data_IF_200170995470
#
_entry.id   IF_200170995470
#
_cell.length_a   1.000
_cell.length_b   1.000
_cell.length_c   1.000
_cell.angle_alpha   90.00
_cell.angle_beta   90.00
_cell.angle_gamma   90.00
#
_symmetry.space_group_name_H-M   'P 1'
#
loop_
_entity.id
_entity.type
_entity.pdbx_description
1 polymer ?
#
# COMPACT_ATOMS: atom_id res chain seq x y z
N UNK A 1 31.01 18.09 2.40
CA UNK A 1 30.09 17.85 1.90
C UNK A 1 29.01 17.17 2.71
N UNK A 2 27.40 17.77 2.78
CA UNK A 2 26.54 17.37 3.80
C UNK A 2 26.50 15.82 4.01
N UNK A 3 26.80 15.31 4.71
CA UNK A 3 26.62 13.41 5.02
C UNK A 3 25.23 13.21 4.89
N UNK A 4 24.97 12.51 3.70
CA UNK A 4 23.99 11.76 3.14
C UNK A 4 23.12 11.10 4.84
N UNK A 5 21.74 10.95 4.70
CA UNK A 5 21.27 10.50 6.20
C UNK A 5 21.16 9.07 5.51
N UNK A 6 21.47 8.49 7.04
CA UNK A 6 21.40 7.28 7.17
C UNK A 6 20.03 6.27 7.22
N UNK A 7 18.96 7.35 7.17
CA UNK A 7 17.63 6.77 7.23
C UNK A 7 16.65 7.26 6.26
N UNK A 8 15.56 6.67 5.98
CA UNK A 8 14.61 7.77 5.10
C UNK A 8 13.32 7.70 5.82
N UNK A 9 12.17 8.73 5.60
CA UNK A 9 11.18 8.88 6.12
C UNK A 9 10.18 7.76 5.64
N UNK A 10 9.20 6.93 6.76
CA UNK A 10 8.40 6.21 5.93
C UNK A 10 7.04 6.90 6.38
N UNK A 11 6.05 7.47 5.32
CA UNK A 11 5.23 7.98 5.63
C UNK A 11 3.72 7.22 5.78
N UNK A 12 3.74 6.08 6.30
CA UNK A 12 2.69 4.78 6.64
C UNK A 12 2.59 4.40 7.41
N UNK A 13 1.46 4.38 8.33
CA UNK A 13 1.00 3.68 9.41
C UNK A 13 1.31 1.94 8.94
N UNK A 14 1.18 1.16 8.14
CA UNK A 14 1.00 0.16 7.76
C UNK A 14 2.30 -0.59 8.30
N UNK A 15 2.26 -1.51 9.54
CA UNK A 15 2.94 -2.59 9.75
C UNK A 15 3.58 -3.12 8.91
N UNK A 16 3.08 -3.52 7.79
CA UNK A 16 3.74 -4.30 6.69
C UNK A 16 4.94 -3.71 6.03
N UNK A 17 4.67 -2.09 5.64
CA UNK A 17 5.77 -2.00 4.62
C UNK A 17 6.72 -1.32 5.73
N UNK A 18 6.84 -1.07 6.93
CA UNK A 18 8.02 -0.94 7.76
C UNK A 18 8.45 -2.56 7.96
N UNK A 19 7.86 -3.47 7.73
CA UNK A 19 8.93 -4.53 8.04
C UNK A 19 9.59 -4.97 6.32
N UNK A 20 8.73 -4.77 4.94
CA UNK A 20 9.48 -4.75 4.02
C UNK A 20 10.31 -3.80 4.16
N UNK A 21 10.57 -2.49 4.48
CA UNK A 21 11.90 -2.14 4.44
C UNK A 21 13.22 -2.59 5.13
N UNK A 22 12.70 -3.12 6.75
CA UNK A 22 13.71 -4.24 7.38
C UNK A 22 14.00 -5.42 6.57
N UNK A 23 13.73 -6.18 5.52
CA UNK A 23 13.81 -6.71 5.35
C UNK A 23 14.71 -6.86 4.32
N UNK A 24 14.99 -5.77 4.03
CA UNK A 24 15.60 -4.75 3.03
C UNK A 24 16.69 -3.91 3.25
N UNK A 25 16.72 -4.01 4.62
CA UNK A 25 18.00 -3.52 5.16
C UNK A 25 18.20 -1.87 5.62
N UNK A 26 16.69 -1.33 5.18
CA UNK A 26 16.56 -0.20 4.85
C UNK A 26 16.58 0.36 6.23
N UNK A 27 17.13 1.54 7.20
CA UNK A 27 16.90 1.86 8.17
C UNK A 27 15.83 3.41 8.28
N UNK A 28 14.52 3.22 8.80
CA UNK A 28 13.48 4.30 8.46
C UNK A 28 12.87 5.00 9.76
N UNK A 29 12.40 6.10 9.17
CA UNK A 29 11.83 7.16 10.43
C UNK A 29 10.35 7.20 9.95
N UNK A 30 9.35 7.19 11.10
CA UNK A 30 7.96 7.11 10.84
C UNK A 30 7.56 8.62 10.94
N UNK A 31 6.95 9.08 9.40
CA UNK A 31 6.89 10.07 9.11
C UNK A 31 4.87 10.09 9.65
N UNK A 32 4.40 10.09 10.38
CA UNK A 32 3.22 10.04 10.26
C UNK A 32 2.19 11.08 10.44
N UNK A 33 0.76 11.63 9.80
CA UNK A 33 -0.37 12.85 10.16
C UNK A 33 -0.10 13.05 11.61
N UNK A 34 -0.59 14.52 11.53
CA UNK A 34 -0.53 14.93 13.10
C UNK A 34 -2.13 14.84 12.66
N UNK A 35 -2.87 14.92 14.20
CA UNK A 35 -4.48 14.68 14.53
C UNK A 35 -5.27 15.50 13.67
N UNK A 36 -4.60 16.69 12.89
CA UNK A 36 -5.67 17.70 12.06
C UNK A 36 -5.45 17.66 10.56
N UNK A 37 -4.29 16.43 9.99
CA UNK A 37 -4.21 15.94 8.75
C UNK A 37 -5.37 14.72 8.42
N UNK A 38 -6.02 15.40 7.60
CA UNK A 38 -6.97 14.10 7.24
C UNK A 38 -6.20 13.65 5.82
N UNK A 39 -5.71 12.53 6.62
CA UNK A 39 -4.61 11.55 5.22
C UNK A 39 -6.17 10.89 4.52
N UNK A 40 -7.27 10.42 4.92
CA UNK A 40 -8.18 9.73 4.85
C UNK A 40 -8.64 10.75 3.26
N UNK A 41 -9.04 11.66 4.03
CA UNK A 41 -9.61 12.52 2.60
C UNK A 41 -8.92 12.29 1.14
N UNK A 42 -7.69 12.04 1.13
CA UNK A 42 -6.34 11.96 0.05
C UNK A 42 -6.95 10.65 -0.79
N UNK A 43 -7.76 9.59 -0.01
CA UNK A 43 -8.17 8.25 -0.54
C UNK A 43 -9.55 8.44 -1.01
N UNK A 44 -10.23 9.22 -1.65
CA UNK A 44 -11.29 9.62 -2.15
C UNK A 44 -11.30 9.54 -3.34
N UNK A 45 -12.09 8.42 -3.73
CA UNK A 45 -12.23 8.36 -5.53
C UNK A 45 -12.69 8.99 -6.53
N UNK A 46 -12.56 9.05 -7.42
CA UNK A 46 -12.63 10.11 -7.94
C UNK A 46 -13.88 9.76 -9.00
N UNK A 47 -14.87 10.57 -10.00
CA UNK A 47 -16.20 9.33 -11.13
C UNK A 47 -15.19 9.05 -11.80
N UNK A 48 -15.28 8.04 -12.17
CA UNK A 48 -15.00 7.23 -14.02
C UNK A 48 -13.48 7.02 -13.08
N UNK A 49 -12.82 7.25 -12.37
CA UNK A 49 -11.24 7.08 -12.26
C UNK A 49 -10.81 5.54 -12.20
N UNK A 50 -9.80 5.39 -13.30
CA UNK A 50 -9.38 3.84 -13.48
C UNK A 50 -8.09 3.70 -12.07
N UNK A 51 -8.21 2.30 -11.45
CA UNK A 51 -7.73 1.70 -10.46
C UNK A 51 -6.05 2.05 -10.40
N UNK A 52 -5.38 2.27 -11.64
CA UNK A 52 -3.78 2.59 -11.57
C UNK A 52 -4.23 4.03 -12.01
N UNK A 53 -4.84 5.16 -12.12
CA UNK A 53 -4.79 6.60 -12.36
C UNK A 53 -5.22 6.80 -10.42
N UNK A 54 -6.51 5.90 -9.51
CA UNK A 54 -6.41 6.12 -8.65
C UNK A 54 -5.30 6.27 -7.69
N UNK A 55 -4.65 4.94 -7.48
CA UNK A 55 -3.82 4.47 -6.82
C UNK A 55 -2.31 5.26 -6.97
N UNK A 56 -2.16 5.71 -8.19
CA UNK A 56 -1.04 6.62 -8.45
C UNK A 56 -1.04 8.12 -7.85
N UNK A 57 -2.52 8.62 -7.99
CA UNK A 57 -2.65 9.80 -7.75
C UNK A 57 -2.72 9.96 -5.88
N UNK A 58 -3.41 9.00 -5.40
CA UNK A 58 -3.27 8.71 -4.07
C UNK A 58 -1.92 8.86 -3.26
N UNK A 59 -1.08 8.01 -3.96
CA UNK A 59 0.20 7.86 -3.48
C UNK A 59 1.14 9.53 -4.01
N UNK A 60 0.87 9.98 -5.27
CA UNK A 60 1.20 11.50 -5.10
C UNK A 60 0.88 12.37 -4.27
N UNK A 61 -0.54 12.11 -3.70
CA UNK A 61 -0.92 13.19 -2.64
C UNK A 61 -0.48 13.20 -1.39
N UNK A 62 -0.02 11.83 -1.53
CA UNK A 62 0.37 11.17 -0.02
C UNK A 62 2.29 11.46 0.50
N UNK A 63 2.51 11.88 -1.19
CA UNK A 63 4.16 12.46 -0.47
C UNK A 63 4.12 13.64 -0.55
N UNK A 64 3.11 14.37 -1.36
CA UNK A 64 3.30 16.01 -1.09
C UNK A 64 2.64 16.50 -0.11
N UNK A 65 1.36 15.87 1.00
CA UNK A 65 1.26 16.24 1.81
C UNK A 65 2.73 15.76 3.07
N UNK A 66 3.01 14.61 3.03
CA UNK A 66 4.38 14.17 4.20
C UNK A 66 5.41 15.09 3.50
N UNK A 67 5.67 15.86 2.40
CA UNK A 67 7.00 16.32 2.51
C UNK A 67 6.85 17.81 2.55
N UNK A 68 5.42 18.44 2.72
CA UNK A 68 4.90 19.32 3.74
C UNK A 68 5.05 19.61 4.99
N UNK A 69 4.49 18.44 5.20
CA UNK A 69 4.77 17.78 6.74
C UNK A 69 6.08 18.09 7.35
N UNK A 70 7.14 16.91 6.89
CA UNK A 70 8.61 17.08 6.88
C UNK A 70 9.27 18.63 6.62
N UNK A 71 8.67 19.54 6.03
CA UNK A 71 9.51 20.81 5.89
C UNK A 71 8.79 21.81 7.18
N UNK A 72 7.48 21.54 7.26
CA UNK A 72 6.53 22.32 8.53
C UNK A 72 7.27 21.58 9.90
N UNK A 73 7.15 20.31 10.30
CA UNK A 73 8.16 20.28 11.56
C UNK A 73 9.50 20.61 11.55
N UNK A 74 10.27 21.31 10.49
CA UNK A 74 11.50 21.50 10.78
C UNK A 74 12.33 20.03 10.92
N UNK A 75 12.34 18.85 10.64
CA UNK A 75 12.82 17.80 10.34
C UNK A 75 14.15 17.64 10.02
N UNK A 76 15.20 17.02 10.18
CA UNK A 76 16.31 16.69 9.40
C UNK A 76 15.66 16.11 7.94
N UNK A 77 16.91 17.12 6.65
CA UNK A 77 16.40 16.40 5.60
C UNK A 77 17.03 14.57 5.47
N UNK A 78 15.81 14.30 4.94
CA UNK A 78 15.95 12.74 4.48
C UNK A 78 15.22 12.53 3.30
N UNK A 79 15.26 11.75 2.69
CA UNK A 79 14.16 11.00 1.33
C UNK A 79 12.90 10.74 2.32
N UNK A 80 11.54 11.04 1.75
CA UNK A 80 9.97 10.63 1.83
C UNK A 80 9.77 9.49 1.07
N UNK A 81 9.34 8.15 1.71
CA UNK A 81 9.14 6.78 0.92
C UNK A 81 7.24 7.44 1.61
N UNK A 82 6.45 7.03 0.33
CA UNK A 82 5.15 6.92 0.31
C UNK A 82 4.74 5.67 -0.46
N UNK A 83 3.31 5.07 -0.10
CA UNK A 83 3.15 3.89 -0.94
C UNK A 83 1.50 3.92 -0.65
N UNK A 84 0.62 3.52 -1.69
CA UNK A 84 -1.00 3.15 -1.80
C UNK A 84 -1.29 1.40 -2.46
N UNK A 85 -1.90 1.31 -1.79
CA UNK A 85 -2.44 0.01 -2.08
C UNK A 85 -3.92 -0.31 -2.41
N UNK A 86 -4.19 -0.82 -3.42
CA UNK A 86 -5.43 -0.88 -4.08
C UNK A 86 -6.03 -2.36 -4.68
N UNK A 87 -6.98 -2.94 -4.38
CA UNK A 87 -7.88 -3.96 -5.10
C UNK A 87 -8.34 -3.74 -5.95
N UNK A 88 -8.73 -4.60 -6.80
CA UNK A 88 -9.29 -4.19 -8.56
C UNK A 88 -10.21 -5.37 -8.72
N UNK A 89 -11.66 -5.54 -9.13
CA UNK A 89 -12.22 -6.29 -9.75
C UNK A 89 -12.42 -5.70 -11.09
N UNK A 90 -12.28 -5.99 -12.16
CA UNK A 90 -12.05 -5.45 -13.37
C UNK A 90 -12.36 -3.83 -13.35
N UNK A 91 -12.55 -2.81 -13.66
CA UNK A 91 -12.60 -1.30 -13.21
C UNK A 91 -13.16 -1.41 -11.39
N UNK A 92 -13.88 -2.04 -10.78
CA UNK A 92 -14.59 -1.42 -9.90
C UNK A 92 -13.13 -1.86 -8.78
N UNK A 93 -12.78 -0.73 -7.90
CA UNK A 93 -12.07 -0.65 -6.72
C UNK A 93 -12.65 -0.81 -5.32
N UNK A 94 -11.69 -2.33 -4.73
CA UNK A 94 -12.47 -2.48 -3.15
C UNK A 94 -11.36 -2.13 -2.36
N UNK A 95 -11.92 -1.09 -1.99
CA UNK A 95 -11.42 -0.59 -0.73
C UNK A 95 -11.14 -0.91 0.51
N UNK A 96 -11.10 -0.45 1.54
CA UNK A 96 -11.29 -1.20 3.21
C UNK A 96 -13.02 -1.51 3.18
N UNK A 97 -13.60 -2.67 3.50
CA UNK A 97 -14.44 -2.73 3.73
C UNK A 97 -14.93 -2.05 5.31
N UNK A 98 -16.36 -0.88 5.10
CA UNK A 98 -16.71 -0.19 6.44
C UNK A 98 -17.35 -1.51 7.98
N UNK A 99 -17.72 -2.14 7.06
CA UNK A 99 -18.25 -3.36 8.28
C UNK A 99 -17.92 -5.02 7.86
N UNK A 100 -18.34 -5.78 8.63
CA UNK A 100 -18.62 -7.52 8.63
C UNK A 100 -19.67 -7.87 7.23
N UNK A 101 -20.52 -7.30 6.95
CA UNK A 101 -21.17 -7.34 5.97
C UNK A 101 -20.57 -7.03 4.79
N UNK A 102 -19.97 -5.67 4.26
CA UNK A 102 -19.21 -5.26 3.72
C UNK A 102 -17.98 -6.49 3.19
N UNK A 103 -17.71 -6.52 4.21
CA UNK A 103 -16.09 -7.59 4.17
C UNK A 103 -16.77 -9.18 3.46
N UNK A 104 -17.54 -9.59 3.87
CA UNK A 104 -18.53 -10.35 3.63
C UNK A 104 -18.74 -10.33 2.22
N UNK A 105 -19.40 -9.39 1.37
CA UNK A 105 -19.90 -9.18 0.06
C UNK A 105 -18.59 -9.04 -0.85
N UNK A 106 -17.63 -8.16 0.21
CA UNK A 106 -16.15 -8.57 -1.27
C UNK A 106 -15.69 -9.80 -1.42
N UNK A 107 -15.35 -10.71 -0.44
CA UNK A 107 -14.92 -11.71 -0.32
C UNK A 107 -15.69 -12.68 -1.27
N UNK A 108 -16.91 -12.79 -1.11
CA UNK A 108 -17.97 -13.55 -1.82
C UNK A 108 -17.73 -12.87 -3.66
N UNK A 109 -16.96 -12.11 -3.34
CA UNK A 109 -16.82 -11.26 -5.13
C UNK A 109 -15.75 -11.19 -5.80
N UNK A 110 -15.02 -12.04 -4.83
CA UNK A 110 -13.75 -12.35 -5.10
C UNK A 110 -13.33 -13.93 -5.28
N UNK A 111 -14.18 -14.47 -4.45
CA UNK A 111 -14.45 -16.16 -4.61
C UNK A 111 -14.29 -16.55 -5.85
N UNK A 112 -13.03 -17.46 -6.23
CA UNK A 112 -13.29 -18.52 -7.67
C UNK A 112 -12.78 -17.30 -8.34
N UNK A 113 -11.98 -16.08 -8.67
CA UNK A 113 -11.75 -14.83 -9.16
C UNK A 113 -10.70 -15.28 -9.49
N UNK A 114 -10.36 -14.43 -10.82
CA UNK A 114 -8.91 -13.56 -10.03
C UNK A 114 -8.99 -12.05 -10.23
N UNK A 115 -8.04 -11.45 -9.68
CA UNK A 115 -8.46 -9.89 -8.99
C UNK A 115 -7.14 -9.12 -9.02
N UNK A 116 -6.87 -7.81 -9.65
CA UNK A 116 -5.86 -7.12 -9.57
C UNK A 116 -5.70 -6.68 -8.10
N UNK A 117 -4.15 -6.74 -7.55
CA UNK A 117 -3.66 -5.79 -6.60
C UNK A 117 -2.87 -4.64 -7.55
N UNK A 118 -2.93 -3.47 -6.92
CA UNK A 118 -2.17 -2.39 -7.30
C UNK A 118 -1.64 -1.75 -6.14
N UNK A 119 0.19 -1.41 -6.51
CA UNK A 119 0.55 -1.16 -5.33
C UNK A 119 1.56 0.22 -6.33
N UNK A 120 1.25 1.57 -5.83
CA UNK A 120 1.76 2.42 -5.98
C UNK A 120 3.41 3.05 -5.19
N UNK A 121 4.08 3.35 -5.39
CA UNK A 121 5.40 3.87 -4.45
C UNK A 121 6.24 5.12 -5.24
N UNK A 122 6.29 6.05 -3.93
CA UNK A 122 6.93 7.66 -4.64
C UNK A 122 7.55 7.83 -3.56
N UNK A 123 8.75 8.47 -4.43
CA UNK A 123 9.95 8.61 -3.20
C UNK A 123 10.08 10.24 -3.63
N UNK A 124 10.07 10.89 -2.67
CA UNK A 124 10.54 12.18 -2.68
C UNK A 124 11.59 12.90 -1.70
N UNK A 125 12.50 13.56 -2.32
CA UNK A 125 13.99 14.39 -1.49
C UNK A 125 14.15 15.56 -1.85
N UNK A 126 13.60 16.64 -0.99
CA UNK A 126 13.71 18.26 -1.81
C UNK A 126 12.73 18.42 -3.09
N UNK A 127 13.27 19.10 -4.20
CA UNK A 127 12.49 19.07 -5.03
C UNK A 127 12.33 17.90 -6.45
N UNK A 128 13.45 16.98 -6.24
CA UNK A 128 13.28 15.55 -6.88
C UNK A 128 12.05 14.46 -6.24
N UNK A 129 11.73 13.85 -7.12
CA UNK A 129 10.39 12.71 -6.94
C UNK A 129 11.09 11.67 -7.63
N UNK A 130 10.44 10.50 -7.74
CA UNK A 130 10.41 9.13 -8.32
C UNK A 130 9.26 8.59 -7.95
N UNK A 131 8.57 7.46 -8.83
CA UNK A 131 7.52 7.03 -8.86
C UNK A 131 7.47 5.47 -9.44
N UNK A 132 7.04 4.33 -9.17
CA UNK A 132 7.40 3.27 -9.62
C UNK A 132 5.46 2.58 -9.42
N UNK A 133 4.92 1.78 -10.40
CA UNK A 133 4.05 0.85 -10.16
C UNK A 133 4.11 -0.56 -10.35
N UNK A 134 3.62 -1.21 -9.29
CA UNK A 134 3.60 -2.77 -8.87
C UNK A 134 1.96 -3.39 -9.35
N UNK A 135 1.98 -3.89 -10.27
CA UNK A 135 0.81 -5.11 -10.78
C UNK A 135 0.68 -6.43 -10.34
N UNK A 136 -0.10 -6.54 -9.68
CA UNK A 136 -0.22 -8.29 -9.07
C UNK A 136 -1.46 -8.87 -9.77
N UNK A 137 -1.94 -10.10 -9.96
CA UNK A 137 -2.75 -10.92 -10.04
C UNK A 137 -2.78 -11.63 -9.39
N UNK A 138 -3.91 -11.78 -8.36
CA UNK A 138 -3.97 -12.57 -7.30
C UNK A 138 -5.30 -13.34 -7.71
N UNK A 139 -5.47 -14.93 -7.24
CA UNK A 139 -6.46 -15.91 -7.83
C UNK A 139 -6.62 -16.69 -6.52
N UNK A 140 -7.99 -15.78 -6.41
CA UNK A 140 -8.90 -17.10 -5.07
C UNK A 140 -9.54 -18.49 -5.66
N UNK A 141 -8.91 -19.06 -4.79
CA UNK A 141 -9.99 -20.47 -4.72
C UNK A 141 -11.86 -20.27 -4.52
N UNK A 142 -12.72 -21.13 -4.85
CA UNK A 142 -13.79 -20.71 -4.56
C UNK A 142 -14.10 -21.44 -3.21
N UNK A 143 -14.60 -20.02 -2.64
CA UNK A 143 -15.03 -19.97 -1.10
C UNK A 143 -16.24 -20.25 -0.45
N UNK A 144 -16.64 -21.18 0.07
CA UNK A 144 -17.85 -21.24 0.30
C UNK A 144 -18.43 -20.46 1.74
N UNK A 145 -19.48 -20.15 1.82
CA UNK A 145 -20.04 -18.71 2.69
C UNK A 145 -20.15 -19.32 4.54
N UNK A 146 -19.32 -20.61 4.77
CA UNK A 146 -18.87 -20.57 5.90
C UNK A 146 -17.73 -20.05 6.06
N UNK A 147 -16.62 -20.49 4.97
CA UNK A 147 -15.34 -19.91 5.10
C UNK A 147 -15.41 -18.70 5.22
N UNK A 148 -15.82 -18.23 4.48
CA UNK A 148 -15.89 -16.68 4.33
C UNK A 148 -16.86 -15.93 5.85
N UNK A 149 -17.55 -16.27 6.30
CA UNK A 149 -17.95 -15.94 7.48
C UNK A 149 -16.66 -16.19 8.55
N UNK A 150 -16.13 -17.60 8.90
CA UNK A 150 -14.96 -17.82 10.01
C UNK A 150 -14.04 -16.86 9.93
N UNK A 151 -13.45 -16.31 8.49
CA UNK A 151 -12.51 -15.41 8.02
C UNK A 151 -12.81 -14.13 8.75
N UNK A 152 -13.95 -13.65 8.31
CA UNK A 152 -14.69 -12.12 8.61
C UNK A 152 -14.58 -12.49 10.26
N UNK A 153 -15.02 -13.56 11.13
CA UNK A 153 -15.27 -13.36 12.52
C UNK A 153 -13.66 -13.10 13.21
N UNK A 154 -12.75 -13.66 12.27
CA UNK A 154 -11.07 -13.17 13.06
C UNK A 154 -10.72 -11.89 13.20
N UNK A 155 -11.57 -10.69 12.16
CA UNK A 155 -11.62 -9.51 12.47
C UNK A 155 -10.32 -8.99 11.85
N UNK A 156 -9.47 -9.96 10.92
CA UNK A 156 -8.53 -9.54 10.17
C UNK A 156 -8.98 -8.46 8.92
N UNK A 157 -10.46 -9.02 8.01
CA UNK A 157 -10.76 -8.38 6.70
C UNK A 157 -10.49 -6.50 6.70
N UNK A 158 -10.63 -6.26 8.15
CA UNK A 158 -11.12 -4.60 8.54
C UNK A 158 -9.85 -4.29 8.47
N UNK A 159 -9.92 -2.88 8.24
CA UNK A 159 -8.44 -1.66 7.62
C UNK A 159 -7.89 -2.12 6.33
N UNK A 160 -8.45 -3.36 5.41
CA UNK A 160 -7.41 -3.85 4.12
C UNK A 160 -8.18 -3.73 3.15
N UNK A 161 -7.69 -3.37 2.17
CA UNK A 161 -8.14 -3.17 0.49
C UNK A 161 -8.66 -4.65 0.29
N UNK A 162 -10.11 -4.66 -0.35
CA UNK A 162 -10.28 -6.10 -0.48
C UNK A 162 -10.82 -6.86 0.10
N UNK A 163 -10.67 -6.65 1.82
CA UNK A 163 -11.36 -7.27 2.59
C UNK A 163 -10.08 -8.68 3.13
N UNK A 164 -9.21 -8.46 2.49
CA UNK A 164 -8.27 -9.94 3.31
C UNK A 164 -6.41 -8.91 2.87
N UNK A 165 -5.48 -9.93 3.24
CA UNK A 165 -4.26 -9.62 3.97
C UNK A 165 -3.50 -11.08 3.61
N UNK A 166 -2.35 -11.21 2.33
CA UNK A 166 -2.08 -11.90 1.66
C UNK A 166 -0.86 -12.75 2.18
N UNK A 167 -0.23 -12.36 3.36
CA UNK A 167 0.24 -13.15 3.90
C UNK A 167 -0.25 -13.09 5.96
N UNK A 168 -1.53 -13.18 5.60
CA UNK A 168 -2.38 -13.26 6.52
C UNK A 168 -3.51 -14.96 6.51
N UNK A 169 -4.61 -15.38 7.39
CA UNK A 169 -4.87 -16.12 7.00
C UNK A 169 -5.78 -16.49 5.79
N UNK A 170 -5.94 -15.23 5.09
CA UNK A 170 -6.30 -15.29 3.48
C UNK A 170 -5.30 -16.30 2.37
N UNK A 171 -3.74 -16.22 3.30
CA UNK A 171 -2.87 -16.89 2.45
C UNK A 171 -3.58 -18.25 2.28
N UNK A 172 -4.45 -18.87 2.90
CA UNK A 172 -5.29 -20.29 2.40
C UNK A 172 -5.87 -20.11 1.59
N UNK A 173 -6.50 -19.01 0.93
CA UNK A 173 -7.55 -19.01 -0.01
C UNK A 173 -7.13 -18.55 -1.58
N UNK A 174 -5.60 -18.34 -1.49
CA UNK A 174 -4.90 -17.69 -2.50
C UNK A 174 -4.60 -19.14 -3.44
N UNK A 175 -5.09 -19.58 -4.33
CA UNK A 175 -5.00 -20.15 -5.28
C UNK A 175 -3.88 -20.26 -6.27
N UNK A 176 -3.44 -18.94 -6.11
CA UNK A 176 -2.03 -18.65 -7.40
C UNK A 176 -1.78 -16.78 -7.19
N UNK A 177 -0.40 -16.20 -7.33
CA UNK A 177 0.12 -15.07 -7.30
C UNK A 177 0.54 -14.98 -8.31
N UNK A 178 -0.01 -14.27 -9.67
CA UNK A 178 1.42 -13.38 -10.84
C UNK A 178 2.02 -12.32 -10.18
N UNK A 179 3.03 -11.99 -10.45
CA UNK A 179 3.88 -10.71 -9.54
C UNK A 179 4.61 -10.54 -8.26
N UNK A 180 4.20 -9.67 -7.92
CA UNK A 180 5.22 -9.01 -6.56
C UNK A 180 4.22 -9.18 -5.51
N UNK A 181 4.47 -10.38 -5.07
CA UNK A 181 4.44 -10.46 -3.13
C UNK A 181 4.37 -9.41 -2.37
N UNK A 182 5.35 -9.09 -2.41
CA UNK A 182 5.76 -7.53 -1.26
C UNK A 182 4.92 -6.41 -2.17
N UNK A 183 4.63 -6.37 -3.33
CA UNK A 183 3.92 -5.62 -4.01
C UNK A 183 2.28 -5.59 -3.43
N UNK A 184 1.53 -6.95 -3.24
CA UNK A 184 0.13 -7.17 -2.52
C UNK A 184 0.07 -6.97 -0.97
N UNK A 185 1.35 -7.54 -0.16
CA UNK A 185 1.43 -6.96 0.98
C UNK A 185 1.19 -5.36 0.91
N UNK A 186 2.09 -4.68 0.19
CA UNK A 186 1.69 -3.09 0.06
C UNK A 186 3.35 -2.24 0.15
N UNK A 187 3.79 -2.96 -0.70
CA UNK A 187 5.47 -2.30 -0.33
C UNK A 187 6.30 -3.21 -1.58
N UNK A 188 6.43 -2.71 -2.79
CA UNK A 188 6.97 -3.60 -4.05
C UNK A 188 8.27 -3.19 -3.86
N UNK A 189 9.19 -4.68 -3.30
CA UNK A 189 10.13 -3.99 -2.73
C UNK A 189 11.14 -4.00 -3.78
N UNK A 190 11.19 -4.77 -4.84
CA UNK A 190 11.97 -4.66 -6.12
C UNK A 190 12.03 -3.15 -6.66
N UNK A 191 10.69 -2.51 -6.98
CA UNK A 191 10.83 -1.11 -7.45
C UNK A 191 11.03 -0.18 -6.35
N UNK A 192 11.18 -0.37 -5.25
CA UNK A 192 11.56 0.24 -3.92
C UNK A 192 12.94 0.45 -4.35
N UNK A 193 13.40 -0.51 -4.13
CA UNK A 193 14.87 -0.81 -4.30
C UNK A 193 15.48 -0.12 -5.36
N UNK A 194 14.64 0.05 -6.68
CA UNK A 194 15.31 1.04 -7.32
C UNK A 194 15.53 2.06 -7.36
N UNK A 195 14.22 2.61 -7.14
CA UNK A 195 14.13 4.20 -6.49
C UNK A 195 15.00 4.53 -5.58
N UNK A 196 15.26 3.64 -4.68
CA UNK A 196 15.74 4.32 -3.93
C UNK A 196 17.65 4.17 -4.11
N UNK A 197 17.90 3.25 -5.12
CA UNK A 197 19.11 3.52 -6.03
C UNK A 197 19.11 4.67 -6.70
N UNK A 198 18.27 4.87 -7.22
CA UNK A 198 18.01 6.03 -8.27
C UNK A 198 18.15 7.28 -7.57
N UNK A 199 17.88 7.74 -6.37
CA UNK A 199 18.44 8.60 -5.21
C UNK A 199 19.51 8.38 -4.52
N UNK A 200 20.28 7.21 -5.10
CA UNK A 200 21.93 7.28 -4.60
C UNK A 200 21.79 6.39 -3.59
N UNK A 201 20.26 5.91 -2.59
CA UNK A 201 20.50 4.74 -1.82
C UNK A 201 21.47 3.80 -1.96
N UNK A 202 22.47 3.19 -1.12
CA UNK A 202 22.62 1.85 -1.21
C UNK A 202 22.31 0.76 -0.42
N UNK A 203 21.97 -0.25 -0.77
CA UNK A 203 20.98 -1.57 -0.36
C UNK A 203 22.16 -2.68 -0.21
#
# INVERSE_FOLDING_TARGET
MPTRPDFIYLASQSPRRSQLLEQIGVPHRLLLPDAQEDAEALEAALPGESPTAYVQRVTALKLDAALARLKRRGLPPAPVLCADTTVALGRRILGKPADAAEARAMLASLSGRSHRVLTAVALGAGRRRGAALSVSTVRFAPLDAARIRAYVASGEPLGKAGAYAVQGRAAAFIAHIAGSHSGIMGLPVFETAELLRGFGWRL
#
